data_IF_852350314075
#
_entry.id   IF_852350314075
#
_cell.length_a   1.000
_cell.length_b   1.000
_cell.length_c   1.000
_cell.angle_alpha   90.00
_cell.angle_beta   90.00
_cell.angle_gamma   90.00
#
_symmetry.space_group_name_H-M   'P 1'
#
loop_
_entity.id
_entity.type
_entity.pdbx_description
1 polymer ?
#
# COMPACT_ATOMS: atom_id res chain seq x y z
N UNK A 1 -12.05 6.14 -5.75
CA UNK A 1 -11.46 6.88 -4.75
C UNK A 1 -12.01 5.48 -3.64
N UNK A 2 -11.13 5.28 -2.95
CA UNK A 2 -11.06 4.95 -1.80
C UNK A 2 -10.76 5.48 -0.36
N UNK A 3 -11.23 5.66 0.65
CA UNK A 3 -11.11 6.51 1.88
C UNK A 3 -10.86 5.68 3.13
N UNK A 4 -10.08 5.85 4.02
CA UNK A 4 -9.28 5.47 4.97
C UNK A 4 -9.49 6.70 6.10
N UNK A 5 -10.31 5.82 7.31
CA UNK A 5 -11.21 6.60 8.32
C UNK A 5 -10.27 6.44 9.32
N UNK A 6 -9.61 6.77 10.53
CA UNK A 6 -8.83 6.64 11.67
C UNK A 6 -9.87 7.33 12.94
N UNK A 7 -9.66 6.59 13.55
CA UNK A 7 -10.55 6.81 14.97
C UNK A 7 -9.28 6.75 15.89
N UNK A 8 -9.42 7.94 16.89
CA UNK A 8 -8.41 8.24 17.81
C UNK A 8 -9.36 8.78 18.86
N UNK A 9 -8.60 7.86 20.06
CA UNK A 9 -9.14 9.23 21.38
C UNK A 9 -9.23 10.46 21.59
N UNK A 10 -9.71 11.22 22.54
CA UNK A 10 -9.63 12.81 22.80
C UNK A 10 -8.23 13.36 23.19
N UNK A 11 -7.93 11.94 24.07
CA UNK A 11 -5.99 12.34 24.40
C UNK A 11 -5.34 12.60 23.37
N UNK A 12 -5.45 11.36 22.66
CA UNK A 12 -4.70 11.16 21.17
C UNK A 12 -4.52 12.38 20.72
N UNK A 13 -5.96 13.28 19.83
CA UNK A 13 -5.99 14.34 19.58
C UNK A 13 -5.10 14.98 19.81
N UNK A 14 -5.65 15.44 21.05
CA UNK A 14 -5.08 16.58 21.65
C UNK A 14 -3.33 16.65 21.89
N UNK A 15 -2.75 15.59 21.91
CA UNK A 15 -1.41 14.92 21.67
C UNK A 15 -0.85 15.26 20.00
N UNK A 16 -1.49 14.61 19.02
CA UNK A 16 -1.76 15.08 17.86
C UNK A 16 -1.44 16.49 17.25
N UNK A 17 -2.67 17.76 18.47
CA UNK A 17 -2.56 18.66 17.88
C UNK A 17 -1.29 19.63 18.45
N UNK A 18 -0.98 19.25 19.65
CA UNK A 18 0.69 19.38 20.11
C UNK A 18 1.99 19.18 18.94
N UNK A 19 1.93 18.16 18.28
CA UNK A 19 3.20 18.07 17.11
C UNK A 19 2.46 18.19 15.89
N UNK A 20 1.47 18.70 15.39
CA UNK A 20 0.71 18.57 13.96
C UNK A 20 -0.26 20.02 13.75
N UNK A 21 0.39 20.89 12.83
CA UNK A 21 -0.53 21.75 13.16
C UNK A 21 -2.20 21.28 12.41
N UNK A 22 -2.24 20.23 11.56
CA UNK A 22 -3.30 20.08 11.19
C UNK A 22 -3.05 18.55 11.32
N UNK A 23 -3.45 17.77 12.55
CA UNK A 23 -4.02 16.29 12.04
C UNK A 23 -4.38 15.29 11.25
N UNK A 24 -5.00 16.00 10.35
CA UNK A 24 -5.88 15.32 9.24
C UNK A 24 -4.78 15.23 8.21
N UNK A 25 -4.30 16.57 7.53
CA UNK A 25 -3.36 16.38 6.66
C UNK A 25 -2.19 15.80 7.01
N UNK A 26 -1.75 15.54 8.63
CA UNK A 26 -0.31 14.62 8.77
C UNK A 26 -1.28 13.65 8.25
N UNK A 27 -1.92 12.87 9.08
CA UNK A 27 -2.27 11.61 8.66
C UNK A 27 -2.89 11.46 6.84
N UNK A 28 -3.40 12.35 6.45
CA UNK A 28 -3.22 11.82 4.88
C UNK A 28 -2.15 11.77 3.94
N UNK A 29 -1.06 12.82 4.63
CA UNK A 29 0.23 13.20 3.70
C UNK A 29 0.70 11.40 4.21
N UNK A 30 0.53 11.10 5.81
CA UNK A 30 1.69 10.07 6.05
C UNK A 30 0.86 8.41 4.92
N UNK A 31 -0.03 8.86 5.02
CA UNK A 31 -0.86 7.29 4.21
C UNK A 31 -0.37 7.60 2.97
N UNK A 32 -0.86 8.82 2.27
CA UNK A 32 -0.24 8.68 0.72
C UNK A 32 1.35 9.14 0.35
N UNK A 33 1.99 8.97 1.43
CA UNK A 33 3.80 8.80 1.03
C UNK A 33 3.81 7.53 1.46
N UNK A 34 3.27 6.64 2.18
CA UNK A 34 3.70 5.31 2.19
C UNK A 34 3.11 4.26 1.23
N UNK A 35 1.83 4.60 0.70
CA UNK A 35 1.34 4.19 -0.27
C UNK A 35 1.91 4.74 -1.51
N UNK A 36 2.83 5.27 -1.73
CA UNK A 36 3.49 6.15 -3.01
C UNK A 36 4.53 4.94 -2.96
N UNK A 37 5.65 4.78 -1.90
CA UNK A 37 6.77 4.03 -1.64
C UNK A 37 6.56 2.58 -1.87
N UNK A 38 5.11 1.80 -1.59
CA UNK A 38 4.70 0.72 -1.79
C UNK A 38 4.63 0.11 -3.25
N UNK A 39 3.68 1.46 -3.85
CA UNK A 39 3.83 1.33 -5.62
C UNK A 39 4.75 1.27 -6.33
N UNK A 40 6.01 2.21 -5.98
CA UNK A 40 7.23 1.86 -6.42
C UNK A 40 7.78 0.74 -6.06
N UNK A 41 7.65 0.12 -5.04
CA UNK A 41 8.12 -1.16 -4.66
C UNK A 41 7.16 -2.19 -5.67
N UNK A 42 5.81 -2.14 -5.96
CA UNK A 42 5.23 -3.11 -6.54
C UNK A 42 5.57 -2.76 -7.98
N UNK A 43 5.56 -1.58 -8.36
CA UNK A 43 6.15 -1.68 -10.04
C UNK A 43 7.26 -2.05 -10.52
N UNK A 44 8.54 -2.39 -9.39
CA UNK A 44 9.65 -2.82 -9.34
C UNK A 44 9.77 -4.20 -9.30
N UNK A 45 8.86 -5.09 -8.93
CA UNK A 45 8.43 -6.82 -8.57
C UNK A 45 8.14 -6.82 -10.09
N UNK A 46 7.35 -6.09 -10.25
CA UNK A 46 5.93 -6.63 -11.52
C UNK A 46 7.14 -6.39 -12.68
N UNK A 47 7.86 -5.55 -13.02
CA UNK A 47 8.71 -5.27 -14.18
C UNK A 47 9.55 -6.61 -14.04
N UNK A 48 10.50 -6.87 -12.66
CA UNK A 48 11.48 -7.92 -13.01
C UNK A 48 10.34 -9.33 -13.29
N UNK A 49 9.06 -9.41 -12.97
CA UNK A 49 8.73 -10.84 -12.99
C UNK A 49 8.57 -10.96 -14.55
N UNK A 50 8.00 -9.63 -14.87
CA UNK A 50 7.73 -9.76 -16.74
C UNK A 50 8.42 -9.95 -16.83
N UNK A 51 9.90 -9.16 -16.88
CA UNK A 51 11.14 -9.47 -17.91
C UNK A 51 11.66 -11.05 -17.58
N UNK A 52 11.88 -11.27 -16.63
CA UNK A 52 12.28 -12.70 -16.60
C UNK A 52 10.62 -13.98 -17.22
N UNK A 53 9.86 -13.68 -17.46
CA UNK A 53 8.62 -14.57 -18.09
C UNK A 53 8.35 -13.92 -19.13
N UNK A 54 8.75 -13.31 -19.85
CA UNK A 54 8.43 -12.21 -21.00
C UNK A 54 6.70 -12.48 -21.09
N UNK A 55 6.42 -11.71 -20.18
CA UNK A 55 5.14 -11.14 -20.12
C UNK A 55 5.01 -9.41 -20.37
N UNK A 56 4.37 -9.00 -21.15
CA UNK A 56 4.10 -7.65 -21.90
C UNK A 56 3.96 -7.46 -20.20
N UNK A 57 4.19 -5.69 -20.06
CA UNK A 57 3.92 -5.30 -18.73
C UNK A 57 3.12 -4.09 -19.27
N UNK A 58 1.99 -3.83 -18.38
CA UNK A 58 0.96 -2.92 -18.38
C UNK A 58 1.83 -1.41 -18.31
N UNK A 59 0.80 -0.93 -18.87
CA UNK A 59 0.75 0.63 -18.91
C UNK A 59 0.37 1.64 -18.06
N UNK A 60 0.85 2.62 -17.26
CA UNK A 60 0.81 3.18 -15.85
C UNK A 60 0.64 2.30 -14.99
N UNK A 61 1.10 3.37 -13.68
CA UNK A 61 0.89 2.49 -12.25
C UNK A 61 -0.54 2.30 -12.18
N UNK A 62 -1.47 2.51 -12.24
CA UNK A 62 -2.79 1.73 -11.81
C UNK A 62 -2.78 0.47 -12.26
N UNK A 63 -2.72 0.38 -13.82
CA UNK A 63 -2.89 -0.77 -14.35
C UNK A 63 -1.49 -1.96 -14.07
N UNK A 64 -0.41 -1.71 -13.77
CA UNK A 64 0.84 -2.49 -13.13
C UNK A 64 0.33 -2.83 -11.77
N UNK A 65 0.03 -1.98 -11.16
CA UNK A 65 -0.26 -2.40 -9.90
C UNK A 65 -1.43 -3.70 -9.78
N UNK A 66 -2.51 -3.13 -10.63
CA UNK A 66 -3.66 -4.92 -11.08
C UNK A 66 -2.71 -5.53 -11.39
N UNK A 67 -1.55 -5.72 -12.15
CA UNK A 67 -1.28 -6.40 -13.27
C UNK A 67 -0.50 -7.42 -12.09
N UNK A 68 0.07 -6.98 -11.16
CA UNK A 68 0.85 -7.81 -9.94
C UNK A 68 0.16 -8.80 -9.15
N UNK A 69 -1.04 -8.02 -8.87
CA UNK A 69 -2.20 -9.00 -7.59
C UNK A 69 -2.74 -9.75 -8.79
N UNK A 70 -2.88 -9.83 -10.20
CA UNK A 70 -3.48 -10.83 -11.08
C UNK A 70 -2.29 -11.63 -11.23
N UNK A 71 -1.26 -11.63 -11.53
CA UNK A 71 -0.19 -12.21 -11.89
C UNK A 71 0.58 -13.07 -10.36
N UNK A 72 -0.33 -12.65 -8.92
CA UNK A 72 0.37 -13.46 -7.66
C UNK A 72 1.58 -12.47 -7.47
N UNK A 73 2.16 -11.64 -8.31
CA UNK A 73 3.53 -11.06 -7.91
C UNK A 73 3.69 -10.54 -6.68
N UNK A 74 2.38 -9.98 -6.24
CA UNK A 74 2.24 -9.34 -5.06
C UNK A 74 0.96 -10.04 -4.46
N UNK A 75 1.05 -9.83 -2.90
CA UNK A 75 -0.37 -9.80 -2.26
C UNK A 75 -0.69 -9.05 -0.89
N UNK A 76 -1.99 -9.19 -0.45
CA UNK A 76 -2.63 -8.25 0.59
C UNK A 76 -1.92 -8.84 1.57
N UNK A 77 -1.79 -8.27 2.65
CA UNK A 77 -0.57 -8.62 4.09
C UNK A 77 -2.16 -9.82 4.82
N UNK A 78 -2.75 -9.08 4.83
CA UNK A 78 -3.96 -10.02 4.98
C UNK A 78 -3.80 -11.60 4.52
N UNK A 79 -4.23 -11.49 3.47
CA UNK A 79 -3.90 -13.12 2.59
C UNK A 79 -2.33 -13.62 2.97
N UNK A 80 -1.41 -13.06 2.73
CA UNK A 80 -0.09 -13.42 3.34
C UNK A 80 -0.34 -14.30 4.84
N UNK A 81 -0.89 -13.07 5.84
CA UNK A 81 -0.64 -13.82 7.19
C UNK A 81 -1.48 -14.96 7.17
N UNK A 82 -2.63 -15.40 6.78
CA UNK A 82 -3.43 -15.97 6.58
C UNK A 82 -2.95 -17.84 6.27
N UNK A 83 -1.93 -17.34 4.75
CA UNK A 83 -1.32 -18.51 4.57
C UNK A 83 -0.33 -18.89 5.18
N UNK A 84 0.48 -17.92 5.96
CA UNK A 84 1.58 -18.02 7.10
C UNK A 84 0.82 -18.90 8.06
N UNK A 85 -0.66 -18.20 8.72
CA UNK A 85 -0.59 -19.21 9.85
C UNK A 85 -1.28 -20.36 9.73
N UNK A 86 -1.59 -20.54 8.32
CA UNK A 86 -2.16 -22.39 8.06
C UNK A 86 -1.25 -23.15 7.56
N UNK A 87 0.05 -22.71 7.27
CA UNK A 87 1.62 -23.20 7.78
C UNK A 87 1.51 -24.71 9.09
N UNK A 88 1.42 -25.33 8.36
CA UNK A 88 2.03 -26.47 9.49
C UNK A 88 3.21 -25.95 10.11
#
# INVERSE_FOLDING_TARGET
MATITIEVTATELKAMEYCALSPQDWADNSVTNRARIAIEEICAKLMTHCNENEIALAVGQDAQVTQAYALGVVDTVVNVNAAMSEAP
#
